data_IF_163281613741
#
_entry.id   IF_163281613741
#
_cell.length_a   1.000
_cell.length_b   1.000
_cell.length_c   1.000
_cell.angle_alpha   90.00
_cell.angle_beta   90.00
_cell.angle_gamma   90.00
#
_symmetry.space_group_name_H-M   'P 1'
#
loop_
_entity.id
_entity.type
_entity.pdbx_description
1 polymer ?
#
# COMPACT_ATOMS: atom_id res chain seq x y z
N UNK A 1 19.95 6.23 -22.99
CA UNK A 1 19.92 5.00 -21.99
C UNK A 1 20.06 4.89 -20.50
N UNK A 2 18.63 5.40 -20.15
CA UNK A 2 18.22 4.87 -18.52
C UNK A 2 18.87 3.27 -17.94
N UNK A 3 19.74 3.04 -17.35
CA UNK A 3 20.35 1.87 -17.16
C UNK A 3 19.08 1.06 -16.31
N UNK A 4 18.92 0.03 -16.42
CA UNK A 4 17.73 -0.46 -15.72
C UNK A 4 16.37 -0.54 -15.67
N UNK A 5 15.60 -0.84 -16.28
CA UNK A 5 14.19 -0.90 -16.51
C UNK A 5 13.97 -1.50 -15.14
N UNK A 6 13.04 -0.04 -13.67
CA UNK A 6 12.82 -0.36 -12.68
C UNK A 6 12.02 -1.51 -12.26
N UNK A 7 11.46 -2.36 -13.51
CA UNK A 7 11.00 -3.72 -12.92
C UNK A 7 11.54 -5.21 -12.78
N UNK A 8 13.34 -4.95 -13.24
CA UNK A 8 14.50 -5.58 -12.93
C UNK A 8 14.84 -6.24 -11.23
N UNK A 9 14.13 -5.09 -10.56
CA UNK A 9 14.61 -5.63 -9.02
C UNK A 9 13.55 -6.41 -8.39
N UNK A 10 13.67 -7.52 -7.78
CA UNK A 10 12.92 -8.37 -7.11
C UNK A 10 12.11 -7.27 -5.94
N UNK A 11 11.60 -6.34 -6.21
CA UNK A 11 10.60 -5.41 -5.21
C UNK A 11 9.04 -6.30 -4.73
N UNK A 12 9.52 -7.52 -5.60
CA UNK A 12 8.26 -8.24 -5.43
C UNK A 12 8.20 -8.84 -4.00
N UNK A 13 7.79 -8.29 -3.01
CA UNK A 13 7.85 -8.84 -1.40
C UNK A 13 6.05 -9.36 -1.22
N UNK A 14 6.27 -10.42 -0.78
CA UNK A 14 4.52 -10.89 -0.15
C UNK A 14 4.56 -9.94 0.91
N UNK A 15 3.74 -8.55 0.23
CA UNK A 15 3.37 -7.98 1.71
C UNK A 15 2.56 -7.32 1.86
N UNK A 16 1.90 -7.73 2.64
CA UNK A 16 0.41 -7.47 2.72
C UNK A 16 0.15 -5.42 2.99
N UNK A 17 -0.95 -5.10 3.05
CA UNK A 17 -1.35 -3.85 3.27
C UNK A 17 -1.17 -3.75 4.52
N UNK A 18 -1.11 -4.76 5.60
CA UNK A 18 -0.67 -4.92 7.03
C UNK A 18 0.46 -4.71 7.45
N UNK A 19 1.17 -5.30 6.67
CA UNK A 19 2.58 -5.28 7.05
C UNK A 19 3.30 -3.69 6.58
N UNK A 20 2.45 -3.27 5.70
CA UNK A 20 3.04 -2.07 5.20
C UNK A 20 2.67 -0.91 6.19
N UNK A 21 1.36 -0.99 6.67
CA UNK A 21 0.87 -0.21 7.63
C UNK A 21 1.78 -0.23 9.05
N UNK A 22 2.58 -1.54 9.53
CA UNK A 22 2.84 -1.86 10.52
C UNK A 22 4.42 -1.39 10.56
N UNK A 23 4.92 -1.55 9.51
CA UNK A 23 6.12 -0.31 9.04
C UNK A 23 6.18 0.93 9.44
N UNK A 24 5.12 1.73 8.74
CA UNK A 24 4.72 3.00 9.32
C UNK A 24 4.86 3.13 10.20
N UNK A 25 3.60 2.46 11.08
CA UNK A 25 4.05 2.98 12.78
C UNK A 25 5.40 2.61 13.34
N UNK A 26 5.89 1.56 12.63
CA UNK A 26 7.76 1.41 13.15
C UNK A 26 9.05 2.66 12.69
N UNK A 27 8.42 3.28 11.72
CA UNK A 27 9.10 4.51 11.63
C UNK A 27 8.27 5.59 11.55
N UNK A 28 7.72 5.86 12.70
CA UNK A 28 7.02 6.86 13.17
C UNK A 28 5.98 7.60 12.07
N UNK A 29 5.88 7.17 11.10
CA UNK A 29 4.49 7.38 9.98
C UNK A 29 3.28 7.10 10.69
N UNK A 30 2.39 8.77 10.15
CA UNK A 30 1.12 8.63 10.25
C UNK A 30 0.42 8.67 9.20
N UNK A 31 -0.34 7.21 9.09
CA UNK A 31 -1.31 7.14 8.19
C UNK A 31 -2.95 8.33 7.97
N UNK A 32 -2.82 9.09 7.50
CA UNK A 32 -3.98 10.16 7.26
C UNK A 32 -4.88 9.66 6.38
N UNK A 33 -4.51 9.24 5.64
CA UNK A 33 -5.72 8.55 4.26
C UNK A 33 -5.22 7.20 4.00
N UNK A 34 -6.36 6.45 3.43
CA UNK A 34 -6.23 5.00 3.39
C UNK A 34 -6.99 4.52 2.37
N UNK A 35 -6.77 4.60 0.87
CA UNK A 35 -7.86 3.85 -0.55
C UNK A 35 -7.43 2.86 -1.04
N UNK A 36 -8.02 1.77 -1.04
CA UNK A 36 -7.61 1.08 -2.02
C UNK A 36 -8.90 0.90 -3.02
N UNK A 37 -7.98 0.47 -3.93
CA UNK A 37 -8.47 0.42 -5.26
C UNK A 37 -8.68 -1.40 -5.97
N UNK A 38 -9.43 -1.47 -6.60
CA UNK A 38 -10.01 -2.51 -7.12
C UNK A 38 -9.28 -2.66 -8.20
N UNK A 39 -9.41 -3.16 -9.46
CA UNK A 39 -8.66 -3.61 -10.90
C UNK A 39 -9.45 -2.29 -11.55
N UNK A 40 -10.49 -2.06 -11.61
CA UNK A 40 -11.41 -1.27 -12.52
C UNK A 40 -10.88 0.31 -11.68
N UNK A 41 -10.08 0.18 -10.83
CA UNK A 41 -10.28 1.79 -10.38
C UNK A 41 -10.77 2.09 -9.73
N UNK A 42 -12.04 1.29 -8.96
CA UNK A 42 -13.08 1.73 -8.02
C UNK A 42 -12.63 1.65 -6.70
N UNK A 43 -13.25 2.68 -5.68
CA UNK A 43 -12.81 2.42 -4.38
C UNK A 43 -13.35 0.88 -3.63
N UNK A 44 -12.69 0.41 -3.01
CA UNK A 44 -12.82 -1.03 -2.36
C UNK A 44 -13.75 -0.34 -1.23
N UNK A 45 -14.90 -0.38 -0.57
CA UNK A 45 -15.36 -0.79 0.56
C UNK A 45 -15.41 -1.81 1.36
N UNK A 46 -14.61 -1.89 2.60
CA UNK A 46 -14.58 -3.66 2.84
C UNK A 46 -14.98 -3.26 4.26
N UNK A 47 -15.37 -4.24 4.99
CA UNK A 47 -15.74 -4.49 6.19
C UNK A 47 -14.52 -4.47 6.95
N UNK A 48 -13.78 -5.49 6.81
CA UNK A 48 -12.60 -5.88 7.58
C UNK A 48 -11.07 -5.43 6.78
N UNK A 49 -10.26 -5.04 7.54
CA UNK A 49 -8.54 -4.98 6.71
C UNK A 49 -8.43 -6.39 6.05
N UNK A 50 -8.49 -7.13 6.03
CA UNK A 50 -8.18 -9.10 5.46
C UNK A 50 -9.28 -8.43 4.05
N UNK A 51 -10.60 -8.18 4.24
CA UNK A 51 -10.94 -8.27 2.70
C UNK A 51 -10.02 -7.41 1.88
N UNK A 52 -9.92 -5.92 2.23
CA UNK A 52 -9.10 -5.40 1.13
C UNK A 52 -7.74 -6.10 0.23
N UNK A 53 -7.22 -6.50 1.29
CA UNK A 53 -5.85 -7.26 0.54
C UNK A 53 -6.36 -8.65 -0.51
N UNK A 54 -8.08 -8.82 -0.28
CA UNK A 54 -8.37 -9.79 -1.17
C UNK A 54 -8.61 -8.99 -2.41
N UNK A 55 -9.48 -8.29 -2.13
CA UNK A 55 -9.92 -7.65 -3.10
C UNK A 55 -9.50 -6.07 -3.69
N UNK A 56 -8.64 -5.62 -3.32
CA UNK A 56 -7.76 -4.25 -3.72
C UNK A 56 -6.81 -4.87 -4.44
N UNK A 57 -6.24 -4.50 -5.87
CA UNK A 57 -5.27 -4.41 -6.64
C UNK A 57 -4.37 -3.06 -6.47
N UNK A 58 -4.83 -2.46 -5.97
CA UNK A 58 -4.11 -1.09 -5.96
C UNK A 58 -4.37 -0.31 -4.28
N UNK A 59 -3.43 0.30 -3.60
CA UNK A 59 -3.38 1.21 -2.14
C UNK A 59 -2.85 2.18 -2.53
N UNK A 60 -3.72 3.34 -2.06
CA UNK A 60 -2.71 5.05 -1.89
C UNK A 60 -2.62 5.28 -0.66
N UNK A 61 -2.03 5.80 0.07
CA UNK A 61 -1.66 6.32 1.36
C UNK A 61 -1.18 7.50 1.24
N UNK A 62 -1.72 8.38 2.09
CA UNK A 62 -1.76 9.67 2.69
C UNK A 62 -1.10 9.83 3.89
N UNK A 63 0.67 9.63 4.23
CA UNK A 63 1.47 9.46 5.03
C UNK A 63 1.67 11.23 5.51
N UNK A 64 2.12 10.99 6.91
CA UNK A 64 3.16 12.24 7.78
C UNK A 64 3.78 11.97 8.62
N UNK A 65 4.69 12.99 9.25
CA UNK A 65 5.17 12.18 10.43
C UNK A 65 5.16 13.30 11.28
N UNK A 66 5.03 13.21 12.62
CA UNK A 66 5.41 14.44 13.54
C UNK A 66 6.81 14.60 13.78
N UNK A 67 6.76 16.07 13.28
CA UNK A 67 8.31 16.81 13.35
C UNK A 67 8.47 17.47 14.94
#
# INVERSE_FOLDING_TARGET
>A
DLPYQWYDSPNVRFFTLLDFEALCAQMGLIIRERRVLDEQGNTVEANDDKELNFLGSLAVYRLTQNH
#
